data_IF_596336113966
#
_entry.id   IF_596336113966
#
_cell.length_a   1.000
_cell.length_b   1.000
_cell.length_c   1.000
_cell.angle_alpha   90.00
_cell.angle_beta   90.00
_cell.angle_gamma   90.00
#
_symmetry.space_group_name_H-M   'P 1'
#
loop_
_entity.id
_entity.type
_entity.pdbx_description
1 polymer ?
#
# COMPACT_ATOMS: atom_id res chain seq x y z
N UNK A 1 15.46 -21.51 16.43
CA UNK A 1 15.02 -20.76 15.37
C UNK A 1 15.10 -19.31 14.78
N UNK A 2 15.96 -19.38 13.67
CA UNK A 2 16.87 -18.05 12.87
C UNK A 2 15.56 -17.95 11.81
N UNK A 3 14.26 -17.30 11.79
CA UNK A 3 13.95 -16.94 10.51
C UNK A 3 12.75 -15.51 11.03
N UNK A 4 13.18 -14.67 11.80
CA UNK A 4 12.60 -13.66 12.04
C UNK A 4 12.89 -12.35 11.61
N UNK A 5 13.97 -12.77 12.50
CA UNK A 5 15.46 -11.56 12.79
C UNK A 5 16.18 -10.88 11.07
N UNK A 6 16.75 -11.98 10.39
CA UNK A 6 16.92 -11.39 9.01
C UNK A 6 16.02 -10.36 8.03
N UNK A 7 14.46 -10.84 7.77
CA UNK A 7 13.36 -10.15 7.21
C UNK A 7 13.42 -8.32 7.63
N UNK A 8 13.64 -8.45 9.36
CA UNK A 8 13.65 -6.84 9.46
C UNK A 8 14.59 -6.13 8.92
N UNK A 9 15.41 -6.52 8.84
CA UNK A 9 17.27 -5.96 9.18
C UNK A 9 17.10 -5.45 6.97
N UNK A 10 16.18 -6.44 6.38
CA UNK A 10 16.36 -6.35 4.92
C UNK A 10 15.43 -5.02 4.66
N UNK A 11 14.27 -5.09 5.28
CA UNK A 11 12.73 -3.88 4.97
C UNK A 11 13.52 -2.60 5.84
N UNK A 12 14.65 -2.45 6.73
CA UNK A 12 14.92 -1.48 7.11
C UNK A 12 15.84 -0.46 6.16
N UNK A 13 17.44 -1.96 5.67
CA UNK A 13 17.72 -1.26 4.11
C UNK A 13 17.12 -0.54 3.30
N UNK A 14 16.41 -0.98 2.86
CA UNK A 14 16.00 -0.85 1.86
C UNK A 14 14.81 0.64 1.77
N UNK A 15 14.36 0.62 3.05
CA UNK A 15 13.46 1.68 3.22
C UNK A 15 14.54 2.86 3.01
N UNK A 16 15.90 3.14 3.99
CA UNK A 16 16.97 3.80 3.64
C UNK A 16 17.41 3.60 2.24
N UNK A 17 17.40 3.29 1.86
CA UNK A 17 17.86 2.84 0.39
C UNK A 17 17.52 3.87 -0.53
N UNK A 18 15.87 4.14 -0.23
CA UNK A 18 15.49 5.22 -0.98
C UNK A 18 15.02 6.55 -0.25
N UNK A 19 15.81 6.76 0.66
CA UNK A 19 15.42 7.95 1.01
C UNK A 19 15.53 8.99 0.22
N UNK A 20 16.74 8.99 -0.42
CA UNK A 20 16.99 10.39 -1.75
C UNK A 20 15.44 10.38 -2.69
N UNK A 21 14.73 9.51 -3.26
CA UNK A 21 13.40 9.84 -3.50
C UNK A 21 12.83 10.25 -2.60
N UNK A 22 12.42 10.14 -1.36
CA UNK A 22 11.39 10.53 -0.69
C UNK A 22 11.78 12.10 -0.52
N UNK A 23 13.06 12.69 -0.12
CA UNK A 23 13.39 13.90 0.14
C UNK A 23 13.24 14.59 -1.46
N UNK A 24 13.48 13.91 -2.31
CA UNK A 24 12.84 14.53 -3.85
C UNK A 24 11.40 14.57 -3.78
N UNK A 25 10.90 13.76 -3.43
CA UNK A 25 9.24 13.61 -3.71
C UNK A 25 8.58 15.04 -2.24
N UNK A 26 9.51 15.23 -1.29
CA UNK A 26 9.05 16.75 -0.95
C UNK A 26 9.36 17.75 -1.41
N UNK A 27 10.16 18.05 -2.41
CA UNK A 27 10.16 18.83 -3.64
C UNK A 27 9.22 19.33 -4.58
N UNK A 28 8.40 17.97 -4.65
CA UNK A 28 7.13 18.40 -5.46
C UNK A 28 6.41 19.16 -5.39
N UNK A 29 5.86 20.16 -6.32
CA UNK A 29 5.21 21.23 -6.24
C UNK A 29 3.45 20.97 -5.81
N UNK A 30 2.88 19.74 -5.79
CA UNK A 30 1.66 19.49 -5.01
C UNK A 30 1.88 18.36 -4.47
N UNK A 31 1.40 18.81 -2.96
CA UNK A 31 1.21 17.60 -2.30
C UNK A 31 0.92 16.36 -2.22
N UNK A 32 -0.21 15.88 -3.04
CA UNK A 32 -0.87 14.90 -3.62
C UNK A 32 -0.03 14.60 -4.79
N UNK A 33 1.51 14.45 -5.04
CA UNK A 33 1.90 14.13 -5.78
C UNK A 33 1.93 12.92 -6.14
N UNK A 34 1.62 12.31 -7.33
CA UNK A 34 1.95 10.59 -7.85
C UNK A 34 3.00 10.50 -8.42
N UNK A 35 3.51 10.67 -8.81
CA UNK A 35 4.86 11.47 -9.63
C UNK A 35 4.89 10.67 -10.60
N UNK A 36 3.45 10.53 -11.66
CA UNK A 36 3.22 9.75 -13.13
C UNK A 36 3.13 10.94 -14.32
N UNK A 37 2.53 11.16 -13.87
CA UNK A 37 1.85 12.71 -15.17
C UNK A 37 2.32 13.65 -14.94
N UNK A 38 2.42 14.49 -13.51
CA UNK A 38 2.19 15.76 -13.15
C UNK A 38 3.14 16.85 -13.44
N UNK A 39 2.69 17.76 -13.59
CA UNK A 39 3.68 18.44 -14.13
C UNK A 39 4.16 19.23 -12.75
N UNK A 40 5.81 19.65 -13.03
CA UNK A 40 6.40 20.28 -12.35
C UNK A 40 6.73 19.05 -11.16
N UNK A 41 6.55 17.77 -11.48
CA UNK A 41 7.11 16.76 -10.46
C UNK A 41 9.04 16.52 -10.46
N UNK A 42 9.73 16.89 -8.84
CA UNK A 42 10.96 16.99 -9.36
C UNK A 42 11.48 15.80 -9.06
N UNK A 43 10.74 14.40 -8.49
CA UNK A 43 11.27 13.71 -9.09
C UNK A 43 11.06 12.90 -10.63
N UNK A 44 9.87 13.25 -11.47
CA UNK A 44 9.94 13.10 -12.78
C UNK A 44 11.56 14.12 -13.38
N UNK A 45 11.68 15.07 -13.07
CA UNK A 45 12.78 16.17 -13.24
C UNK A 45 13.82 15.49 -12.59
N UNK A 46 14.24 14.68 -11.84
CA UNK A 46 15.28 13.98 -11.47
C UNK A 46 15.55 12.44 -12.42
N UNK A 47 14.75 11.86 -12.81
CA UNK A 47 14.86 11.10 -14.01
C UNK A 47 15.09 11.57 -15.73
N UNK A 48 14.45 12.69 -16.04
CA UNK A 48 14.80 13.51 -16.74
C UNK A 48 16.22 14.01 -17.06
N UNK A 49 16.97 14.34 -15.90
CA UNK A 49 17.78 14.87 -15.84
C UNK A 49 18.90 13.76 -15.44
N UNK A 50 18.30 12.52 -15.16
CA UNK A 50 19.03 11.20 -15.31
C UNK A 50 20.00 11.24 -14.36
N UNK A 51 19.68 12.05 -13.42
CA UNK A 51 19.87 11.84 -11.84
C UNK A 51 19.26 10.62 -11.04
N UNK A 52 17.88 10.89 -11.01
CA UNK A 52 16.96 9.21 -11.09
C UNK A 52 17.12 7.94 -12.07
N UNK A 53 17.67 6.94 -11.97
CA UNK A 53 17.23 5.47 -12.69
C UNK A 53 15.83 5.15 -12.88
N UNK A 54 15.29 5.46 -14.02
CA UNK A 54 13.53 5.15 -14.25
C UNK A 54 13.23 3.28 -13.48
N UNK A 55 14.66 2.69 -13.51
CA UNK A 55 14.39 1.22 -12.71
C UNK A 55 14.51 1.77 -11.54
N UNK A 56 14.82 2.36 -10.80
CA UNK A 56 15.14 2.52 -9.34
C UNK A 56 13.66 3.31 -8.90
N UNK A 57 12.87 3.65 -9.72
CA UNK A 57 11.73 4.90 -8.91
C UNK A 57 10.58 3.91 -9.21
N UNK A 58 10.99 3.07 -10.30
CA UNK A 58 10.19 1.20 -10.53
C UNK A 58 10.17 0.65 -9.21
N UNK A 59 10.97 -0.04 -8.55
CA UNK A 59 11.31 -0.50 -7.18
C UNK A 59 10.64 -0.19 -6.17
N UNK A 60 11.33 1.22 -5.88
CA UNK A 60 10.59 2.24 -5.15
C UNK A 60 8.76 2.18 -5.27
N UNK A 61 8.42 2.51 -6.08
CA UNK A 61 7.29 2.21 -6.14
C UNK A 61 6.65 0.97 -5.70
N UNK A 62 7.40 -0.25 -6.35
CA UNK A 62 7.05 -1.62 -5.84
C UNK A 62 7.23 -1.50 -3.94
N UNK A 63 7.98 -1.47 -3.71
CA UNK A 63 8.52 -1.24 -2.21
C UNK A 63 7.00 -0.29 -1.69
N UNK A 64 6.93 0.67 -1.91
CA UNK A 64 5.65 1.48 -1.40
C UNK A 64 4.34 0.77 -1.39
N UNK A 65 4.48 0.28 -2.21
CA UNK A 65 2.70 -0.45 -2.36
C UNK A 65 3.03 -1.57 -1.74
N UNK A 66 3.91 -2.44 -1.50
CA UNK A 66 4.21 -3.76 -0.07
C UNK A 66 4.22 -3.10 1.14
N UNK A 67 5.16 -2.11 1.41
CA UNK A 67 4.75 -1.24 2.52
C UNK A 67 3.29 -1.13 2.86
N UNK A 68 2.45 -0.48 2.08
CA UNK A 68 1.19 0.20 2.31
C UNK A 68 -0.02 -1.18 2.73
N UNK A 69 0.61 -2.50 1.83
CA UNK A 69 -0.18 -3.95 2.25
C UNK A 69 0.16 -4.41 3.85
N UNK A 70 1.25 -4.49 3.90
CA UNK A 70 2.12 -4.77 5.11
C UNK A 70 1.52 -4.07 6.17
N UNK A 71 1.22 -2.74 6.54
CA UNK A 71 0.87 -1.40 7.38
C UNK A 71 -0.87 -1.81 7.44
N UNK A 72 -1.31 -1.98 6.43
CA UNK A 72 -3.21 -2.65 6.53
C UNK A 72 -3.33 -3.30 7.51
N UNK A 73 -2.11 -4.45 6.59
CA UNK A 73 -2.65 -5.97 7.98
C UNK A 73 -2.49 -5.81 9.26
N UNK A 74 -0.93 -4.98 9.73
CA UNK A 74 -0.62 -4.57 10.48
C UNK A 74 -1.32 -4.01 11.66
N UNK A 75 -2.11 -2.71 11.07
CA UNK A 75 -2.96 -1.90 12.24
C UNK A 75 -4.29 -2.60 12.02
N UNK A 76 -4.77 -3.71 11.70
CA UNK A 76 -6.20 -3.67 11.61
C UNK A 76 -6.46 -5.09 13.15
N UNK A 77 -7.06 -4.47 13.55
CA UNK A 77 -7.60 -5.06 15.15
C UNK A 77 -8.29 -6.43 14.61
N UNK A 78 -8.56 -7.52 15.10
CA UNK A 78 -8.67 -9.01 14.96
C UNK A 78 -10.11 -9.19 14.31
N UNK A 79 -11.09 -8.27 15.07
CA UNK A 79 -12.30 -7.94 14.21
C UNK A 79 -11.86 -7.24 12.46
N UNK A 80 -11.19 -6.99 12.17
CA UNK A 80 -11.26 -6.02 10.98
C UNK A 80 -10.54 -6.85 9.71
N UNK A 81 -9.25 -8.03 10.64
CA UNK A 81 -8.98 -9.25 9.65
C UNK A 81 -9.74 -9.89 9.62
N UNK A 82 -10.75 -10.08 10.40
CA UNK A 82 -11.95 -11.10 9.53
C UNK A 82 -12.68 -10.73 9.09
N UNK A 83 -13.18 -9.32 8.73
CA UNK A 83 -13.65 -9.03 7.94
C UNK A 83 -13.20 -8.94 6.66
N UNK A 84 -11.94 -8.66 6.98
CA UNK A 84 -11.21 -8.44 5.30
C UNK A 84 -11.03 -9.46 4.59
N UNK A 85 -10.56 -10.67 5.64
CA UNK A 85 -10.73 -12.30 5.11
C UNK A 85 -12.02 -12.45 4.15
N UNK A 86 -13.63 -12.05 4.75
CA UNK A 86 -14.52 -12.76 3.81
C UNK A 86 -14.84 -10.88 2.60
N UNK A 87 -14.18 -9.92 2.64
CA UNK A 87 -14.06 -9.46 1.70
C UNK A 87 -13.42 -10.01 0.74
N UNK A 88 -11.92 -10.29 1.12
CA UNK A 88 -11.07 -11.18 -0.06
C UNK A 88 -11.93 -12.68 -0.81
N UNK A 89 -12.74 -13.19 0.37
CA UNK A 89 -13.50 -14.08 -0.26
C UNK A 89 -14.70 -14.27 -1.42
N UNK A 90 -15.34 -13.22 -1.22
CA UNK A 90 -16.69 -13.02 -1.94
C UNK A 90 -16.39 -12.03 -3.08
N UNK A 91 -14.46 -11.09 -2.88
CA UNK A 91 -14.79 -9.95 -4.18
C UNK A 91 -15.33 -8.62 -3.47
N UNK A 92 -16.53 -8.55 -3.06
CA UNK A 92 -16.82 -7.46 -2.56
C UNK A 92 -17.86 -7.01 -1.11
N UNK A 93 -17.46 -5.89 -0.77
CA UNK A 93 -18.08 -5.43 0.22
C UNK A 93 -19.88 -5.48 0.32
N UNK A 94 -20.29 -5.29 -1.33
CA UNK A 94 -21.58 -5.30 -1.34
C UNK A 94 -22.07 -6.90 -1.66
N UNK A 95 -21.75 -7.72 -1.86
CA UNK A 95 -21.94 -9.05 -1.54
C UNK A 95 -22.03 -9.66 -0.19
N UNK A 96 -21.30 -8.88 0.91
CA UNK A 96 -21.47 -9.02 2.44
C UNK A 96 -22.65 -8.59 2.97
N UNK A 97 -23.17 -7.08 2.64
CA UNK A 97 -24.31 -6.63 3.06
C UNK A 97 -25.57 -7.26 2.64
N UNK A 98 -25.72 -8.04 1.19
CA UNK A 98 -26.77 -8.62 0.95
C UNK A 98 -26.32 -9.88 1.74
N UNK A 99 -26.22 -10.94 1.93
CA UNK A 99 -25.57 -11.86 2.47
C UNK A 99 -26.68 -11.70 4.20
N UNK A 100 -26.28 -10.67 4.85
CA UNK A 100 -26.96 -10.40 6.23
C UNK A 100 -28.35 -9.64 5.94
N UNK A 101 -28.53 -8.93 5.03
CA UNK A 101 -29.69 -8.42 4.47
C UNK A 101 -30.71 -10.08 4.43
N UNK A 102 -30.16 -11.14 3.61
CA UNK A 102 -31.10 -11.82 3.74
C UNK A 102 -30.98 -12.81 4.92
N UNK A 103 -29.99 -13.19 5.73
CA UNK A 103 -30.30 -13.85 6.79
C UNK A 103 -30.85 -12.94 7.82
N UNK A 104 -31.23 -12.20 8.11
CA UNK A 104 -32.33 -10.41 8.68
C UNK A 104 -33.61 -11.25 8.21
N UNK A 105 -33.67 -11.17 7.00
CA UNK A 105 -35.10 -11.41 6.55
C UNK A 105 -35.32 -13.06 6.68
N UNK A 106 -34.79 -13.74 6.60
CA UNK A 106 -35.35 -15.55 7.00
C UNK A 106 -35.36 -15.61 8.58
N UNK A 107 -34.89 -14.59 9.94
CA UNK A 107 -35.03 -14.99 10.90
C UNK A 107 -36.65 -14.36 11.77
N UNK A 108 -37.10 -13.48 10.30
CA UNK A 108 -38.16 -13.02 10.87
C UNK A 108 -39.62 -13.73 10.29
N UNK A 109 -39.16 -15.05 9.49
CA UNK A 109 -39.96 -15.85 8.79
C UNK A 109 -40.60 -16.95 9.72
N UNK A 110 -40.25 -17.26 11.09
CA UNK A 110 -40.18 -18.24 12.27
C UNK A 110 -41.13 -17.81 13.11
#
# INVERSE_FOLDING_TARGET
TPGMRELQIAGADLTQSFGDIDEMAQDCFFGDCRHESEPKCAVRKAIEEGTLSPERFANYKKLQREMTFVERKNTMSAAQLEKQKFIDMVGSLKGMKNFQKQNRKNKGNK
#
